data_IF_714117622269
#
_entry.id   IF_714117622269
#
_cell.length_a   1.000
_cell.length_b   1.000
_cell.length_c   1.000
_cell.angle_alpha   90.00
_cell.angle_beta   90.00
_cell.angle_gamma   90.00
#
_symmetry.space_group_name_H-M   'P 1'
#
loop_
_entity.id
_entity.type
_entity.pdbx_description
1 polymer ?
#
# COMPACT_ATOMS: atom_id res chain seq x y z
N UNK A 1 -4.87 -14.47 1.93
CA UNK A 1 -6.57 -15.30 1.68
C UNK A 1 -5.55 -14.87 0.00
N UNK A 2 -5.41 -15.83 -1.52
CA UNK A 2 -5.30 -15.17 -2.90
C UNK A 2 -6.68 -14.90 -2.94
N UNK A 3 -6.69 -13.95 -4.18
CA UNK A 3 -7.59 -13.83 -5.59
C UNK A 3 -7.57 -15.19 -6.06
N UNK A 4 -8.72 -15.30 -6.88
CA UNK A 4 -8.64 -16.31 -8.06
C UNK A 4 -8.68 -15.61 -9.26
N UNK A 5 -7.47 -16.01 -9.99
CA UNK A 5 -7.11 -15.62 -11.08
C UNK A 5 -8.29 -15.64 -12.27
N UNK A 6 -9.51 -16.71 -11.74
CA UNK A 6 -10.15 -16.67 -13.08
C UNK A 6 -11.95 -15.52 -12.57
N UNK A 7 -11.52 -14.94 -11.94
CA UNK A 7 -12.04 -13.71 -11.03
C UNK A 7 -11.69 -12.33 -11.99
N UNK A 8 -10.28 -12.07 -12.24
CA UNK A 8 -9.99 -10.98 -12.89
C UNK A 8 -10.22 -10.66 -14.20
N UNK A 9 -10.86 -9.37 -13.87
CA UNK A 9 -11.00 -8.65 -15.37
C UNK A 9 -10.87 -7.02 -15.77
N UNK A 10 -10.37 -6.64 -17.08
CA UNK A 10 -10.58 -5.56 -17.34
C UNK A 10 -11.44 -4.58 -16.95
N UNK A 11 -10.64 -3.49 -16.00
CA UNK A 11 -11.77 -2.72 -14.94
C UNK A 11 -11.21 -0.98 -15.36
N UNK A 12 -12.11 -0.14 -15.30
CA UNK A 12 -11.42 1.13 -15.12
C UNK A 12 -10.93 1.27 -13.89
N UNK A 13 -9.28 2.55 -13.95
CA UNK A 13 -8.97 3.37 -13.03
C UNK A 13 -9.23 4.35 -13.27
N UNK A 14 -9.43 5.30 -12.43
CA UNK A 14 -9.42 6.46 -12.30
C UNK A 14 -8.54 7.50 -12.34
N UNK A 15 -7.97 8.28 -13.30
CA UNK A 15 -6.46 8.82 -12.26
C UNK A 15 -7.13 10.04 -12.42
N UNK A 16 -8.28 10.59 -12.74
CA UNK A 16 -8.99 11.85 -12.48
C UNK A 16 -11.08 11.59 -12.32
N UNK A 17 -11.67 13.02 -12.67
CA UNK A 17 -12.46 12.44 -12.83
C UNK A 17 -13.10 12.46 -14.14
N UNK A 18 -12.30 12.81 -15.14
CA UNK A 18 -11.89 12.61 -16.52
C UNK A 18 -11.51 12.01 -17.44
N UNK A 19 -10.26 11.21 -16.52
CA UNK A 19 -9.30 10.55 -17.17
C UNK A 19 -9.10 9.13 -16.72
N UNK A 20 -9.66 7.58 -17.52
CA UNK A 20 -9.30 6.62 -16.71
C UNK A 20 -8.10 5.89 -17.86
N UNK A 21 -8.10 4.70 -17.13
CA UNK A 21 -7.13 3.55 -18.23
C UNK A 21 -7.96 1.97 -17.74
N UNK A 22 -7.71 1.27 -18.49
CA UNK A 22 -8.11 -0.21 -17.85
C UNK A 22 -6.76 -1.04 -17.51
N UNK A 23 -7.45 -1.59 -16.43
CA UNK A 23 -6.34 -2.27 -15.70
C UNK A 23 -6.82 -3.43 -15.64
N UNK A 24 -6.38 -4.74 -15.01
CA UNK A 24 -6.31 -5.77 -14.46
C UNK A 24 -6.82 -5.72 -13.17
N UNK A 25 -8.36 -6.02 -13.03
CA UNK A 25 -8.73 -5.77 -11.55
C UNK A 25 -9.27 -7.14 -10.88
N UNK A 26 -8.59 -7.09 -9.77
CA UNK A 26 -8.78 -8.74 -9.17
C UNK A 26 -10.07 -8.62 -8.60
N UNK A 27 -10.83 -9.37 -7.70
CA UNK A 27 -11.47 -9.56 -7.05
C UNK A 27 -12.47 -10.62 -6.05
N UNK A 28 -12.19 -10.12 -4.71
CA UNK A 28 -12.65 -11.00 -3.57
C UNK A 28 -14.65 -10.57 -3.67
N UNK A 29 -15.12 -11.85 -2.86
CA UNK A 29 -16.55 -11.90 -2.55
C UNK A 29 -16.62 -12.19 -1.11
N UNK A 30 -17.41 -11.49 -0.27
CA UNK A 30 -17.48 -11.76 1.42
C UNK A 30 -16.18 -12.48 1.95
N UNK A 31 -15.55 -11.25 1.92
CA UNK A 31 -13.64 -11.29 2.65
C UNK A 31 -14.54 -10.47 3.97
N UNK A 32 -14.23 -11.37 4.98
CA UNK A 32 -14.12 -10.70 6.58
C UNK A 32 -12.73 -10.66 6.77
N UNK A 33 -12.28 -9.14 6.91
CA UNK A 33 -11.13 -8.69 7.19
C UNK A 33 -11.09 -6.96 7.88
N UNK A 34 -9.93 -7.27 8.43
CA UNK A 34 -9.61 -5.81 9.41
C UNK A 34 -10.36 -4.49 8.96
N UNK A 35 -11.20 -3.57 8.84
CA UNK A 35 -11.53 -2.31 8.14
C UNK A 35 -11.51 -1.19 9.30
N UNK A 36 -11.14 -0.24 8.51
CA UNK A 36 -12.05 0.78 9.44
C UNK A 36 -12.34 2.09 8.25
N UNK A 37 -13.43 2.95 8.47
CA UNK A 37 -13.56 4.00 7.76
C UNK A 37 -13.52 4.90 8.34
N UNK A 38 -12.61 6.00 8.05
CA UNK A 38 -11.95 7.19 8.94
C UNK A 38 -12.63 8.25 8.32
N UNK A 39 -13.79 8.71 8.77
CA UNK A 39 -14.52 10.21 8.28
C UNK A 39 -13.92 11.21 8.71
N UNK A 40 -13.50 11.47 9.36
CA UNK A 40 -11.96 12.71 9.79
C UNK A 40 -11.52 12.96 8.52
N UNK A 41 -10.59 12.38 7.86
CA UNK A 41 -9.91 12.18 6.77
C UNK A 41 -10.47 11.83 5.91
N UNK A 42 -11.97 11.69 5.73
CA UNK A 42 -12.36 11.01 4.63
C UNK A 42 -12.14 9.89 3.90
N UNK A 43 -11.72 8.57 4.82
CA UNK A 43 -11.07 7.47 3.88
C UNK A 43 -11.21 6.23 4.23
N UNK A 44 -11.19 5.80 3.45
CA UNK A 44 -11.22 4.18 3.58
C UNK A 44 -10.46 2.94 4.15
N UNK A 45 -9.75 2.49 5.49
CA UNK A 45 -9.12 1.71 5.17
C UNK A 45 -9.31 0.27 5.96
N UNK A 46 -8.53 -0.56 4.70
CA UNK A 46 -8.94 -2.18 4.73
C UNK A 46 -7.08 -2.35 4.49
N UNK A 47 -7.27 -3.67 5.71
CA UNK A 47 -5.77 -4.52 6.29
C UNK A 47 -6.32 -5.88 5.41
N UNK A 48 -4.89 -5.87 4.35
CA UNK A 48 -5.33 -7.58 4.08
C UNK A 48 -3.88 -8.27 4.56
N UNK A 49 -3.82 -9.40 4.99
CA UNK A 49 -2.55 -10.29 5.69
C UNK A 49 -2.18 -10.85 4.78
N UNK A 50 -0.63 -10.60 4.59
CA UNK A 50 -0.01 -12.18 3.89
C UNK A 50 0.00 -13.06 4.82
N UNK A 51 0.62 -14.20 3.92
CA UNK A 51 0.96 -15.76 4.59
C UNK A 51 1.81 -15.91 5.97
N UNK A 52 2.53 -14.65 5.92
CA UNK A 52 3.79 -14.58 6.32
C UNK A 52 3.49 -13.38 7.83
N UNK A 53 4.36 -12.98 8.34
CA UNK A 53 4.32 -11.95 9.58
C UNK A 53 4.30 -10.25 9.04
N UNK A 54 4.01 -9.78 7.51
CA UNK A 54 3.17 -8.60 7.43
C UNK A 54 2.03 -8.92 6.95
N UNK A 55 1.50 -7.46 7.11
CA UNK A 55 0.25 -7.00 6.60
C UNK A 55 0.32 -5.96 5.56
N UNK A 56 -0.52 -5.51 4.41
CA UNK A 56 -0.73 -4.90 4.12
C UNK A 56 -2.26 -3.46 4.37
N UNK A 57 -1.90 -2.70 4.39
CA UNK A 57 -3.30 -1.56 4.68
C UNK A 57 -3.29 -0.86 3.56
N UNK A 58 -4.16 -0.78 2.73
CA UNK A 58 -5.34 -0.06 1.62
C UNK A 58 -5.83 1.08 2.14
N UNK A 59 -4.73 2.32 1.94
CA UNK A 59 -6.02 3.52 2.43
C UNK A 59 -6.45 3.89 1.02
N UNK A 60 -7.63 4.26 0.86
CA UNK A 60 -8.47 4.76 -0.26
C UNK A 60 -9.39 6.04 0.40
N UNK A 61 -8.63 7.06 -0.01
CA UNK A 61 -8.86 8.38 0.08
C UNK A 61 -10.55 8.90 -1.09
N UNK A 62 -11.25 9.12 -0.29
CA UNK A 62 -12.53 9.96 -0.95
C UNK A 62 -11.89 10.62 -1.94
N UNK A 63 -13.07 10.39 -2.97
CA UNK A 63 -12.43 11.71 -4.24
C UNK A 63 -12.17 12.73 -3.85
N UNK A 64 -11.18 13.33 -4.58
CA UNK A 64 -10.36 14.43 -4.19
C UNK A 64 -9.81 14.98 -2.48
N UNK A 65 -9.45 13.53 -2.25
CA UNK A 65 -9.33 13.77 -0.79
C UNK A 65 -7.42 13.14 -0.61
N UNK A 66 -6.85 12.48 -1.62
CA UNK A 66 -5.90 12.47 -1.75
C UNK A 66 -4.73 13.65 -1.02
N UNK A 67 -4.69 14.66 -1.19
CA UNK A 67 -3.73 15.40 -0.23
C UNK A 67 -3.95 15.56 1.35
N UNK A 68 -5.13 16.00 1.41
CA UNK A 68 -5.46 15.85 3.00
C UNK A 68 -4.94 14.61 3.85
N UNK A 69 -5.08 13.34 2.81
CA UNK A 69 -4.68 11.95 3.31
C UNK A 69 -3.15 12.01 3.86
N UNK A 70 -2.25 12.39 2.31
CA UNK A 70 -0.99 12.34 2.81
C UNK A 70 -0.34 13.64 3.59
N UNK A 71 -1.08 14.39 3.84
CA UNK A 71 -0.82 15.89 4.91
C UNK A 71 -0.82 15.18 6.21
N UNK A 72 -1.73 13.92 6.68
CA UNK A 72 -2.09 13.73 7.82
C UNK A 72 -1.53 12.14 8.00
N UNK A 73 -0.76 11.85 6.86
CA UNK A 73 0.10 10.53 7.18
C UNK A 73 1.35 10.38 8.22
N UNK A 74 0.97 10.77 9.33
CA UNK A 74 1.47 10.78 10.43
C UNK A 74 1.68 9.73 11.30
N UNK A 75 2.51 9.44 12.04
CA UNK A 75 2.93 8.08 13.13
C UNK A 75 1.39 8.25 14.22
N UNK A 76 1.26 9.12 14.59
CA UNK A 76 -0.45 9.23 15.18
C UNK A 76 -1.93 8.62 14.61
N UNK A 77 -1.33 9.18 13.12
CA UNK A 77 -2.54 8.87 12.39
C UNK A 77 -2.72 7.25 11.73
N UNK A 78 -1.35 6.58 11.80
CA UNK A 78 -1.14 5.23 11.47
C UNK A 78 -1.31 4.44 12.83
N UNK A 79 -1.28 4.84 13.80
CA UNK A 79 -1.44 4.52 15.03
C UNK A 79 -2.97 4.36 15.15
N UNK A 80 -3.76 5.36 15.82
CA UNK A 80 -5.03 5.31 15.27
C UNK A 80 -6.16 4.83 14.31
N UNK A 81 -5.48 4.62 12.82
CA UNK A 81 -5.98 3.53 11.99
C UNK A 81 -6.19 2.33 12.61
N UNK A 82 -4.62 1.78 13.18
CA UNK A 82 -4.68 0.16 13.57
C UNK A 82 -5.52 -0.02 14.81
N UNK A 83 -5.24 1.05 15.80
CA UNK A 83 -6.49 0.94 16.84
C UNK A 83 -7.82 0.84 16.36
N UNK A 84 -8.00 1.41 15.38
CA UNK A 84 -9.92 1.34 14.92
C UNK A 84 -9.97 0.56 14.32
N UNK A 85 -9.50 -0.74 13.58
CA UNK A 85 -10.00 -1.59 12.54
C UNK A 85 -10.37 -2.71 13.39
N UNK A 86 -11.49 -3.00 12.78
CA UNK A 86 -12.07 -3.59 13.13
C UNK A 86 -12.65 -5.20 12.05
N UNK A 87 -12.76 -6.19 12.59
CA UNK A 87 -12.99 -7.40 11.76
C UNK A 87 -14.49 -6.87 10.90
N UNK A 88 -14.73 -6.34 9.57
CA UNK A 88 -16.05 -6.30 9.32
C UNK A 88 -16.04 -7.62 7.65
N UNK A 89 -16.78 -7.38 7.42
CA UNK A 89 -17.55 -8.34 6.15
C UNK A 89 -17.05 -7.70 5.01
N UNK A 90 -16.81 -7.75 4.06
CA UNK A 90 -16.65 -6.61 2.74
C UNK A 90 -17.66 -7.78 1.57
N UNK A 91 -18.47 -6.91 1.23
CA UNK A 91 -19.30 -8.15 0.09
C UNK A 91 -18.57 -8.09 -1.08
N UNK A 92 -17.81 -7.03 -1.82
CA UNK A 92 -16.85 -6.73 -2.64
C UNK A 92 -15.76 -5.80 -2.76
N UNK A 93 -14.66 -6.59 -3.00
CA UNK A 93 -13.26 -6.24 -2.53
C UNK A 93 -12.69 -5.99 -4.14
N UNK A 94 -12.56 -5.35 -4.52
CA UNK A 94 -12.03 -4.69 -6.23
C UNK A 94 -10.56 -4.13 -5.44
N UNK A 95 -8.93 -5.10 -5.85
CA UNK A 95 -7.94 -4.55 -6.23
C UNK A 95 -7.11 -4.46 -7.61
N UNK A 96 -6.55 -3.52 -8.14
CA UNK A 96 -5.52 -3.67 -9.22
C UNK A 96 -4.61 -4.46 -8.70
N UNK A 97 -4.51 -5.90 -10.04
CA UNK A 97 -3.03 -5.86 -9.81
C UNK A 97 -2.27 -5.05 -10.55
N UNK A 98 -0.65 -5.17 -10.08
CA UNK A 98 0.23 -4.09 -10.82
C UNK A 98 1.44 -4.72 -10.41
N UNK A 99 2.62 -4.44 -10.87
CA UNK A 99 3.90 -4.21 -10.48
C UNK A 99 4.43 -2.65 -10.10
N UNK A 100 5.19 -2.31 -8.51
CA UNK A 100 5.94 -1.32 -9.01
C UNK A 100 7.28 -0.86 -9.16
N UNK A 101 7.99 -0.54 -9.31
CA UNK A 101 9.63 -0.34 -9.44
C UNK A 101 10.02 0.78 -9.48
N UNK A 102 10.62 1.19 -8.34
CA UNK A 102 11.37 2.73 -8.64
C UNK A 102 12.61 2.88 -7.85
N UNK A 103 13.59 3.43 -8.49
CA UNK A 103 14.96 3.48 -8.11
C UNK A 103 15.50 4.96 -7.59
N UNK A 104 15.77 5.87 -6.53
CA UNK A 104 15.90 7.41 -6.12
C UNK A 104 17.19 7.14 -5.91
N UNK A 105 17.91 8.28 -6.30
CA UNK A 105 19.25 8.50 -5.74
C UNK A 105 18.67 9.47 -4.65
N UNK A 106 18.91 8.62 -3.56
CA UNK A 106 18.44 10.21 -1.76
C UNK A 106 19.15 10.87 -1.76
N UNK A 107 20.26 11.08 -2.77
CA UNK A 107 21.72 12.33 -2.12
C UNK A 107 20.31 13.65 -1.81
N UNK A 108 20.27 14.00 -3.11
CA UNK A 108 19.34 15.45 -2.84
C UNK A 108 18.47 15.12 -1.39
N UNK A 109 17.63 14.19 -1.20
CA UNK A 109 16.14 13.84 -0.39
C UNK A 109 17.11 13.49 0.86
N UNK A 110 18.34 13.21 1.36
CA UNK A 110 18.82 13.43 2.58
C UNK A 110 19.28 14.63 2.87
N UNK A 111 20.36 14.88 1.85
CA UNK A 111 20.44 16.73 1.98
C UNK A 111 19.39 17.64 2.56
N UNK A 112 17.60 17.58 2.21
CA UNK A 112 16.88 18.33 2.55
C UNK A 112 16.35 17.61 4.00
N UNK A 113 16.64 16.67 4.35
CA UNK A 113 16.62 15.95 5.59
C UNK A 113 17.91 16.20 6.86
N UNK A 114 18.73 17.22 6.06
CA UNK A 114 19.82 17.61 7.51
C UNK A 114 20.95 16.55 6.99
N UNK A 115 21.04 15.42 6.45
CA UNK A 115 22.09 14.74 6.14
C UNK A 115 22.84 15.22 4.85
N UNK A 116 23.63 16.38 5.61
CA UNK A 116 24.75 17.38 4.80
C UNK A 116 26.39 17.04 4.88
N UNK A 117 26.64 16.74 5.84
CA UNK A 117 28.27 16.19 6.40
C UNK A 117 28.65 15.18 5.48
N UNK A 118 28.01 13.83 5.51
CA UNK A 118 28.48 12.74 5.08
C UNK A 118 28.59 12.85 3.25
N UNK A 119 28.03 13.60 3.31
CA UNK A 119 28.70 14.09 1.30
C UNK A 119 29.13 15.45 0.93
N UNK A 120 30.16 15.76 2.13
CA UNK A 120 30.90 16.37 2.20
C UNK A 120 32.42 16.14 2.29
N UNK A 121 33.18 17.15 2.22
CA UNK A 121 34.98 16.85 2.68
C UNK A 121 35.11 17.31 4.16
N UNK A 122 34.14 17.79 4.67
CA UNK A 122 33.71 17.41 6.33
C UNK A 122 33.31 16.18 7.56
N UNK A 123 33.08 15.00 6.19
CA UNK A 123 32.49 13.72 6.37
C UNK A 123 33.86 13.55 7.60
N UNK A 124 33.26 12.60 8.42
CA UNK A 124 34.31 12.29 9.80
C UNK A 124 33.92 10.45 9.13
N UNK A 125 33.95 9.82 8.25
CA UNK A 125 34.04 8.41 8.38
C UNK A 125 35.42 7.40 8.37
N UNK A 126 36.47 8.10 9.31
CA UNK A 126 37.43 7.44 9.72
C UNK A 126 37.28 5.65 10.23
N UNK A 127 36.25 5.79 10.96
CA UNK A 127 35.52 4.17 11.20
C UNK A 127 35.16 3.26 10.19
N UNK A 128 35.86 3.40 9.01
CA UNK A 128 35.83 2.95 7.92
C UNK A 128 36.92 2.45 7.38
N UNK A 129 37.80 3.44 7.29
CA UNK A 129 39.18 3.32 6.65
C UNK A 129 40.28 3.46 7.42
N UNK A 130 40.12 4.35 9.14
CA UNK A 130 40.98 5.31 9.46
C UNK A 130 41.35 6.44 9.04
N UNK A 131 41.50 7.00 8.32
CA UNK A 131 41.39 7.95 7.24
C UNK A 131 40.16 9.29 6.94
N UNK A 132 40.69 10.35 6.81
CA UNK A 132 39.39 11.15 6.96
C UNK A 132 39.28 11.75 5.47
N UNK A 133 39.41 11.31 4.14
CA UNK A 133 39.58 10.98 3.07
C UNK A 133 38.55 10.68 2.16
N UNK A 134 37.22 10.07 2.99
CA UNK A 134 35.96 8.84 2.41
C UNK A 134 34.75 10.21 2.33
N UNK A 135 34.02 10.05 1.58
CA UNK A 135 32.71 10.73 1.32
C UNK A 135 31.43 10.45 0.99
N UNK A 136 30.33 10.54 1.11
CA UNK A 136 29.39 9.76 0.53
C UNK A 136 29.46 10.01 -0.58
N UNK A 137 29.15 9.46 -1.73
CA UNK A 137 29.02 10.03 -3.06
C UNK A 137 27.96 9.76 -3.66
N UNK A 138 27.25 9.09 -4.03
CA UNK A 138 25.86 8.54 -3.82
C UNK A 138 24.92 7.78 -3.00
N UNK A 139 24.14 7.62 -2.94
CA UNK A 139 23.03 6.89 -1.87
C UNK A 139 22.18 6.34 -3.66
N UNK A 140 21.71 5.45 -3.30
CA UNK A 140 20.73 4.42 -4.56
C UNK A 140 20.06 3.77 -3.57
N UNK A 141 18.34 3.87 -3.73
CA UNK A 141 17.47 3.42 -3.46
C UNK A 141 16.50 2.58 -4.16
N UNK A 142 16.41 0.90 -4.22
CA UNK A 142 15.69 0.71 -5.55
C UNK A 142 14.50 -0.15 -4.76
N UNK A 143 13.70 -0.40 -4.86
CA UNK A 143 12.18 -0.67 -4.42
C UNK A 143 11.61 -1.42 -5.82
N UNK A 144 10.51 -2.81 -5.53
CA UNK A 144 9.65 -3.11 -5.82
C UNK A 144 8.67 -3.46 -5.10
N UNK A 145 7.72 -3.28 -5.84
CA UNK A 145 6.04 -4.12 -4.86
C UNK A 145 5.65 -4.56 -6.04
N UNK A 146 5.13 -5.91 -6.03
CA UNK A 146 4.01 -6.85 -7.12
C UNK A 146 2.88 -7.25 -5.99
N UNK A 147 1.60 -6.85 -7.14
CA UNK A 147 0.50 -7.37 -6.25
C UNK A 147 -0.49 -8.03 -7.24
N UNK A 148 -0.24 -9.19 -6.47
CA UNK A 148 -0.79 -10.25 -7.56
C UNK A 148 -1.87 -11.01 -6.65
N UNK A 149 -2.44 -11.90 -7.64
CA UNK A 149 -3.83 -12.66 -7.15
C UNK A 149 -3.03 -13.65 -5.78
N UNK A 150 -2.10 -14.53 -5.80
CA UNK A 150 -1.19 -15.06 -5.05
C UNK A 150 -1.07 -14.07 -3.49
N UNK A 151 -1.14 -12.93 -3.92
CA UNK A 151 0.35 -12.30 -2.62
C UNK A 151 1.23 -12.15 -3.50
N UNK A 152 2.11 -11.37 -2.52
CA UNK A 152 3.94 -11.16 -3.56
C UNK A 152 4.56 -12.62 -2.91
N UNK A 153 4.26 -13.62 -2.88
CA UNK A 153 4.45 -14.56 -2.82
C UNK A 153 3.64 -16.28 -3.87
N UNK A 154 4.36 -16.51 -4.68
CA UNK A 154 3.55 -17.82 -5.71
C UNK A 154 3.01 -18.98 -4.54
N UNK A 155 1.47 -18.57 -4.18
CA UNK A 155 1.33 -20.21 -4.12
C UNK A 155 -0.51 -20.93 -4.26
N UNK A 156 -0.39 -21.20 -5.24
CA UNK A 156 -1.91 -21.72 -5.51
C UNK A 156 -2.48 -22.51 -4.31
N UNK A 157 -3.54 -22.24 -3.67
CA UNK A 157 -4.41 -22.81 -2.48
C UNK A 157 -5.80 -22.96 -3.41
N UNK A 158 -6.12 -24.04 -4.00
CA UNK A 158 -7.36 -23.72 -4.47
C UNK A 158 -8.55 -23.86 -3.45
N UNK A 159 -9.39 -22.82 -3.35
CA UNK A 159 -10.59 -22.31 -2.12
C UNK A 159 -11.54 -22.69 -3.20
N UNK A 160 -12.87 -23.29 -2.82
CA UNK A 160 -13.77 -23.87 -2.43
C UNK A 160 -14.77 -22.79 -2.17
N UNK A 161 -15.38 -22.02 -3.02
CA UNK A 161 -16.06 -20.87 -2.48
C UNK A 161 -17.70 -21.97 -2.16
N UNK A 162 -17.93 -21.63 -1.16
CA UNK A 162 -19.36 -21.87 -0.48
C UNK A 162 -20.31 -20.62 -0.36
N UNK A 163 -21.33 -20.06 -0.89
CA UNK A 163 -22.27 -18.85 -1.06
C UNK A 163 -23.16 -19.53 0.05
N UNK A 164 -23.71 -18.95 1.38
CA UNK A 164 -24.89 -19.20 1.72
C UNK A 164 -25.79 -17.92 1.89
N UNK A 165 -26.82 -18.47 1.23
CA UNK A 165 -28.41 -17.87 0.73
C UNK A 165 -29.16 -17.52 2.05
N UNK A 166 -28.31 -16.80 2.80
CA UNK A 166 -29.96 -16.41 3.70
C UNK A 166 -29.14 -15.11 4.72
N UNK A 167 -30.59 -14.41 4.96
CA UNK A 167 -31.01 -13.35 5.85
C UNK A 167 -30.32 -11.91 6.11
N UNK A 168 -30.88 -10.89 6.25
CA UNK A 168 -30.77 -9.85 6.69
C UNK A 168 -29.93 -8.50 5.94
N UNK A 169 -30.46 -7.67 5.35
CA UNK A 169 -30.07 -6.49 4.26
C UNK A 169 -29.35 -5.53 4.96
N UNK A 170 -28.29 -6.07 5.46
CA UNK A 170 -27.25 -4.80 5.96
C UNK A 170 -26.69 -4.03 4.46
N UNK A 171 -26.67 -3.10 4.21
CA UNK A 171 -25.76 -2.30 3.29
C UNK A 171 -24.85 -2.73 2.80
N UNK A 172 -24.87 -3.50 1.84
CA UNK A 172 -23.71 -4.38 1.05
C UNK A 172 -22.25 -3.48 1.23
N UNK A 173 -20.84 -3.68 1.88
CA UNK A 173 -20.03 -2.98 1.78
C UNK A 173 -19.38 -3.60 0.84
N UNK A 174 -19.34 -2.73 -0.24
CA UNK A 174 -18.30 -2.61 -1.76
C UNK A 174 -17.23 -1.60 -1.70
N UNK A 175 -15.58 -1.96 -1.89
CA UNK A 175 -15.07 -1.49 -1.46
C UNK A 175 -13.88 -1.36 -2.82
N UNK A 176 -13.97 -0.31 -3.62
CA UNK A 176 -13.24 -0.39 -4.89
C UNK A 176 -12.00 0.26 -5.08
N UNK A 177 -10.50 -0.21 -5.19
CA UNK A 177 -9.40 0.70 -5.24
C UNK A 177 -9.19 1.02 -6.71
N UNK A 178 -10.37 1.73 -7.24
CA UNK A 178 -10.16 2.30 -8.59
C UNK A 178 -10.11 3.94 -9.11
N UNK A 179 -9.37 3.95 -8.16
CA UNK A 179 -8.69 5.18 -7.79
C UNK A 179 -7.87 5.42 -7.42
N UNK A 180 -6.69 6.93 -7.13
CA UNK A 180 -5.31 6.83 -6.34
C UNK A 180 -6.00 6.39 -4.86
N UNK A 181 -4.66 5.41 -4.13
CA UNK A 181 -4.44 5.03 -3.37
C UNK A 181 -3.14 5.08 -2.39
N UNK A 182 -3.12 4.58 -1.30
CA UNK A 182 -2.17 4.35 0.02
C UNK A 182 -2.07 3.00 -0.15
N UNK A 183 -0.51 2.31 -0.32
CA UNK A 183 -0.37 1.10 0.39
C UNK A 183 0.75 0.91 1.23
N UNK A 184 0.53 0.68 2.47
CA UNK A 184 1.47 0.16 3.86
C UNK A 184 2.05 -1.03 4.15
N UNK A 185 2.92 -1.39 4.14
CA UNK A 185 3.43 -2.42 4.71
C UNK A 185 3.74 -2.82 5.80
N UNK A 186 3.40 -3.24 6.85
CA UNK A 186 4.00 -2.99 8.20
C UNK A 186 3.84 -4.93 8.49
N UNK A 187 4.92 -5.01 9.67
CA UNK A 187 5.09 -6.82 9.90
C UNK A 187 4.42 -6.27 10.98
N UNK A 188 3.75 -7.79 10.90
CA UNK A 188 2.52 -8.17 12.55
C UNK A 188 3.16 -7.85 13.70
N UNK A 189 4.66 -7.82 14.25
CA UNK A 189 5.31 -8.06 15.06
C UNK A 189 5.86 -6.78 15.84
N UNK A 190 5.99 -5.51 14.67
CA UNK A 190 6.84 -4.56 15.28
C UNK A 190 5.77 -3.33 14.56
N UNK A 191 6.25 -1.97 15.09
CA UNK A 191 5.39 -0.89 14.72
C UNK A 191 6.03 -0.16 13.25
N UNK A 192 7.62 -0.93 12.32
CA UNK A 192 7.71 -0.64 11.45
C UNK A 192 6.97 -0.69 10.31
N UNK A 193 7.88 0.06 9.47
CA UNK A 193 7.33 0.35 8.34
C UNK A 193 8.38 -0.04 7.01
N UNK A 194 7.41 -1.08 6.22
CA UNK A 194 8.79 -2.15 5.49
C UNK A 194 8.35 -0.98 4.35
N UNK A 195 7.45 -0.77 3.51
CA UNK A 195 6.78 -0.01 2.35
C UNK A 195 5.73 0.74 2.12
N UNK A 196 5.90 2.02 1.82
CA UNK A 196 4.93 3.01 1.55
C UNK A 196 5.20 3.19 -0.14
N UNK A 197 3.53 3.15 -0.69
CA UNK A 197 3.27 3.21 -1.66
C UNK A 197 2.11 4.20 -1.86
N UNK A 198 2.62 5.15 -3.29
CA UNK A 198 0.96 6.00 -3.64
C UNK A 198 0.55 5.36 -5.09
N UNK A 199 -0.24 4.96 -5.09
CA UNK A 199 -0.71 4.10 -6.72
C UNK A 199 -1.61 5.15 -7.56
N UNK A 200 -0.73 5.62 -8.16
CA UNK A 200 -1.56 7.00 -9.02
C UNK A 200 -1.88 6.12 -10.15
N UNK A 201 -1.52 5.28 -10.86
CA UNK A 201 -1.93 4.78 -12.47
C UNK A 201 -1.04 3.33 -12.22
N UNK A 202 -1.92 2.38 -12.01
CA UNK A 202 -1.29 0.85 -11.48
C UNK A 202 -0.86 0.37 -13.12
N UNK A 203 -1.08 1.05 -14.35
CA UNK A 203 -0.32 0.28 -15.70
C UNK A 203 0.68 0.86 -16.06
N UNK A 204 1.50 2.15 -15.18
CA UNK A 204 2.64 2.62 -15.18
C UNK A 204 4.07 2.62 -14.20
N UNK A 205 2.86 1.87 -13.17
CA UNK A 205 3.86 1.72 -11.68
C UNK A 205 4.92 0.70 -12.09
#
# INVERSE_FOLDING_TARGET
>A
MPFDPQDTHQSRFYLSKKKWVMVPMMSLHHLTTPYFRDEELSCTVVELKYTGNASALFILPDQDKMEEVEAMLLPETLKRWRDSLEFRRIDELYLPKFSISRAFNLENILLQLGIVEAFTSKADLSGITGARNLVVSQVVHKAVLDVFEEGTEASAATAVKITLLSALVDPMTIVRFNRPFLMIIVPTDTQNLLFISKVINPKQA
#
